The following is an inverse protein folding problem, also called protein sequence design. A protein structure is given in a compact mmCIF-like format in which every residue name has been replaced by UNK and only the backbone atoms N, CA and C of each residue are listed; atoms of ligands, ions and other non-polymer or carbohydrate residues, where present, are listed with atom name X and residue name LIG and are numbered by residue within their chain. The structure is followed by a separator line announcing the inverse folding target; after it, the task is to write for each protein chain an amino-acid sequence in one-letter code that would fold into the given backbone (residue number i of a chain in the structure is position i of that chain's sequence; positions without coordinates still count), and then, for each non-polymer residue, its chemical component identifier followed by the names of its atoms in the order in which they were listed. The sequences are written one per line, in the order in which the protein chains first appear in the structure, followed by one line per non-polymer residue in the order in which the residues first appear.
data_IF_316069770627
#
_entry.id   IF_316069770627
#
_cell.length_a   1.000
_cell.length_b   1.000
_cell.length_c   1.000
_cell.angle_alpha   90.00
_cell.angle_beta   90.00
_cell.angle_gamma   90.00
#
_symmetry.space_group_name_H-M   'P 1'
#
loop_
_entity.id
_entity.type
_entity.pdbx_description
1 polymer ?
#
# COMPACT_ATOMS: atom_id res chain seq x y z
N UNK A 1 6.68 4.59 15.09
CA UNK A 1 5.89 3.57 16.24
C UNK A 1 3.98 3.54 15.85
N UNK A 2 3.57 4.40 14.77
CA UNK A 2 2.93 4.29 14.45
C UNK A 2 2.70 2.82 13.21
N UNK A 3 3.44 3.01 12.55
CA UNK A 3 3.54 1.49 12.01
C UNK A 3 3.08 0.06 12.34
N UNK A 4 3.96 0.05 13.22
CA UNK A 4 3.67 -0.97 14.26
C UNK A 4 2.19 -1.47 14.44
N UNK A 5 1.24 -0.17 15.39
CA UNK A 5 0.06 -0.37 15.57
C UNK A 5 -1.26 -0.45 14.13
N UNK A 6 -0.76 0.12 13.13
CA UNK A 6 -1.08 -0.44 12.25
C UNK A 6 -1.12 -1.66 11.20
N UNK A 7 -0.24 -1.99 11.64
CA UNK A 7 0.06 -3.41 10.94
C UNK A 7 -1.03 -5.07 12.07
N UNK A 8 -0.59 -3.80 13.39
CA UNK A 8 -1.20 -5.30 14.47
C UNK A 8 -3.11 -4.97 14.29
N UNK A 9 -3.51 -3.61 14.39
CA UNK A 9 -4.97 -3.51 13.66
C UNK A 9 -4.87 -4.07 12.35
N UNK A 10 -4.81 -3.98 11.63
CA UNK A 10 -4.97 -5.15 10.60
C UNK A 10 -4.65 -6.72 10.40
N UNK A 11 -3.67 -7.14 11.22
CA UNK A 11 -3.75 -8.43 11.15
C UNK A 11 -5.37 -8.52 12.41
N UNK A 12 -5.98 -7.95 13.26
CA UNK A 12 -7.05 -8.51 13.74
C UNK A 12 -7.99 -7.86 13.29
N UNK A 13 -8.54 -7.42 12.27
CA UNK A 13 -9.55 -7.00 11.20
C UNK A 13 -9.27 -8.39 10.29
N UNK A 14 -8.43 -8.78 9.77
CA UNK A 14 -8.25 -9.80 8.69
C UNK A 14 -8.48 -11.16 9.90
N UNK A 15 -8.33 -11.37 10.72
CA UNK A 15 -8.39 -12.48 11.73
C UNK A 15 -9.76 -12.70 12.16
N UNK A 16 -10.42 -11.54 12.31
CA UNK A 16 -11.66 -11.59 12.69
C UNK A 16 -12.58 -11.66 11.43
N UNK A 17 -12.16 -10.99 9.98
CA UNK A 17 -12.94 -10.13 9.52
C UNK A 17 -14.03 -9.85 9.34
N UNK A 18 -13.79 -8.62 10.55
CA UNK A 18 -14.69 -7.68 10.70
C UNK A 18 -13.80 -6.32 10.93
N UNK A 19 -14.12 -5.31 10.78
CA UNK A 19 -13.65 -3.82 11.58
C UNK A 19 -14.95 -2.86 11.94
N UNK A 20 -14.82 -1.93 13.09
CA UNK A 20 -15.64 -1.22 13.59
C UNK A 20 -15.44 -0.06 13.04
N UNK A 21 -16.17 0.59 12.39
CA UNK A 21 -16.24 1.69 11.37
C UNK A 21 -17.26 2.65 11.86
N UNK A 22 -16.61 4.13 11.77
CA UNK A 22 -17.46 5.08 11.85
C UNK A 22 -18.03 5.55 10.53
N UNK A 23 -19.19 5.54 10.18
CA UNK A 23 -19.68 6.03 8.79
C UNK A 23 -20.86 7.31 8.61
N UNK A 24 -20.51 8.03 7.79
CA UNK A 24 -21.28 9.45 7.75
C UNK A 24 -22.28 9.50 6.80
N UNK A 25 -23.43 10.01 7.29
CA UNK A 25 -24.64 9.66 6.05
C UNK A 25 -24.64 11.61 5.31
N UNK A 26 -25.10 11.55 4.44
CA UNK A 26 -25.48 12.46 4.14
C UNK A 26 -26.14 13.87 4.71
N UNK A 27 -26.40 14.22 5.47
CA UNK A 27 -26.72 14.81 6.83
C UNK A 27 -25.96 15.33 7.37
N UNK A 28 -24.73 14.07 7.74
CA UNK A 28 -23.90 14.10 8.90
C UNK A 28 -23.72 13.33 9.82
N UNK A 29 -24.63 13.06 9.99
CA UNK A 29 -24.51 12.20 11.17
C UNK A 29 -24.08 11.21 11.44
N UNK A 30 -23.34 10.78 12.25
CA UNK A 30 -21.89 9.54 12.19
C UNK A 30 -22.79 8.07 12.32
N UNK A 31 -22.57 7.30 11.74
CA UNK A 31 -23.15 5.72 12.26
C UNK A 31 -22.12 5.08 12.61
N UNK A 32 -22.17 4.51 14.11
CA UNK A 32 -20.98 3.66 14.13
C UNK A 32 -21.36 2.23 14.18
N UNK A 33 -20.91 1.12 12.88
CA UNK A 33 -21.20 0.09 12.57
C UNK A 33 -19.74 -0.98 12.65
N UNK A 34 -20.45 -2.25 11.87
CA UNK A 34 -19.21 -3.37 11.73
C UNK A 34 -19.49 -3.41 10.47
N UNK A 35 -18.21 -3.33 10.24
CA UNK A 35 -17.83 -3.87 8.46
C UNK A 35 -17.74 -5.54 8.53
N UNK A 36 -18.06 -5.97 7.50
CA UNK A 36 -17.78 -7.31 8.05
C UNK A 36 -16.91 -8.07 6.24
N UNK A 37 -15.75 -8.62 6.21
CA UNK A 37 -15.64 -8.89 5.28
C UNK A 37 -16.45 -9.99 4.51
N UNK A 38 -16.52 -9.71 2.80
CA UNK A 38 -17.61 -10.86 2.07
C UNK A 38 -16.57 -12.25 1.85
N UNK A 39 -18.01 -13.15 1.86
CA UNK A 39 -17.69 -14.24 1.70
C UNK A 39 -17.25 -14.41 0.31
N UNK A 40 -16.64 -15.58 0.09
CA UNK A 40 -17.11 -16.12 -1.60
C UNK A 40 -18.18 -16.26 -2.55
N UNK A 41 -19.10 -16.74 -1.46
CA UNK A 41 -20.59 -16.76 -2.01
C UNK A 41 -21.05 -15.64 -1.83
N UNK A 42 -20.84 -14.46 -1.26
CA UNK A 42 -21.89 -13.22 -1.63
C UNK A 42 -20.52 -12.45 -2.48
N UNK A 43 -19.54 -12.39 -3.04
CA UNK A 43 -18.69 -11.95 -3.69
C UNK A 43 -19.65 -12.15 -4.95
N UNK A 44 -19.47 -13.59 -5.19
CA UNK A 44 -20.17 -14.48 -6.12
C UNK A 44 -21.38 -13.62 -6.98
N UNK A 45 -22.48 -13.75 -5.86
CA UNK A 45 -23.75 -13.22 -6.40
C UNK A 45 -23.92 -11.74 -6.51
N UNK A 46 -23.05 -10.84 -5.65
CA UNK A 46 -22.46 -9.27 -6.03
C UNK A 46 -21.78 -9.47 -7.54
N UNK A 47 -21.18 -9.92 -8.33
CA UNK A 47 -20.74 -10.07 -9.58
C UNK A 47 -21.59 -10.69 -10.33
N UNK A 48 -22.25 -11.91 -10.14
CA UNK A 48 -23.31 -12.16 -10.83
C UNK A 48 -25.09 -10.74 -11.04
N UNK A 49 -24.80 -10.31 -9.74
CA UNK A 49 -25.88 -8.97 -9.80
C UNK A 49 -25.14 -8.18 -11.01
N UNK A 50 -23.80 -7.65 -11.06
CA UNK A 50 -23.36 -6.95 -11.87
C UNK A 50 -23.09 -7.17 -12.85
N UNK A 51 -22.85 -8.20 -13.35
CA UNK A 51 -23.07 -8.95 -14.81
C UNK A 51 -24.49 -9.10 -15.81
N UNK A 52 -25.61 -9.34 -14.37
CA UNK A 52 -26.86 -9.22 -14.95
C UNK A 52 -27.42 -7.55 -15.38
N UNK A 53 -27.25 -6.88 -14.53
CA UNK A 53 -27.18 -5.34 -15.09
C UNK A 53 -26.60 -4.99 -15.98
N UNK A 54 -25.37 -5.22 -16.49
CA UNK A 54 -24.90 -5.04 -17.64
C UNK A 54 -25.65 -5.73 -19.22
N UNK A 55 -26.12 -6.72 -18.75
CA UNK A 55 -27.36 -7.76 -19.97
C UNK A 55 -28.37 -6.71 -19.93
N UNK A 56 -29.08 -6.87 -19.01
CA UNK A 56 -30.40 -6.19 -19.18
C UNK A 56 -30.28 -4.67 -19.39
N UNK A 57 -29.51 -4.25 -18.83
CA UNK A 57 -29.10 -2.59 -19.78
C UNK A 57 -28.92 -2.71 -20.56
N UNK A 58 -27.89 -3.35 -21.81
CA UNK A 58 -27.81 -3.42 -23.13
C UNK A 58 -29.28 -3.78 -23.31
N UNK A 59 -29.93 -4.99 -22.93
CA UNK A 59 -31.46 -5.04 -23.99
C UNK A 59 -32.09 -3.69 -23.78
N UNK A 60 -32.15 -2.87 -23.06
CA UNK A 60 -32.56 -1.89 -22.44
C UNK A 60 -32.17 -0.86 -23.60
N UNK A 61 -31.34 -1.20 -24.29
CA UNK A 61 -30.43 0.15 -25.02
C UNK A 61 -29.66 0.76 -24.19
N UNK A 62 -29.39 0.44 -23.16
CA UNK A 62 -28.70 1.98 -22.48
C UNK A 62 -27.04 1.53 -22.78
N UNK A 63 -26.73 2.69 -22.82
CA UNK A 63 -25.33 3.12 -23.83
C UNK A 63 -24.14 3.08 -23.27
N UNK A 64 -22.80 2.13 -24.01
CA UNK A 64 -21.59 1.84 -22.91
C UNK A 64 -20.92 3.53 -22.83
N UNK A 65 -20.16 2.60 -21.74
CA UNK A 65 -19.29 3.91 -22.07
C UNK A 65 -18.62 3.83 -23.30
N UNK A 66 -17.82 2.79 -23.94
CA UNK A 66 -17.12 2.75 -24.70
C UNK A 66 -17.81 3.57 -26.09
N UNK A 67 -19.19 3.71 -26.28
CA UNK A 67 -19.65 4.00 -27.25
C UNK A 67 -19.87 5.60 -26.81
N UNK A 68 -19.94 6.02 -25.74
CA UNK A 68 -20.29 7.78 -24.59
C UNK A 68 -18.69 7.68 -25.30
N UNK A 69 -17.70 7.19 -25.50
CA UNK A 69 -16.49 7.82 -25.80
C UNK A 69 -16.35 8.03 -26.95
N UNK A 70 -16.82 7.02 -27.69
CA UNK A 70 -16.94 7.89 -29.45
C UNK A 70 -17.88 9.13 -29.38
N UNK A 71 -19.26 8.93 -29.21
CA UNK A 71 -19.80 10.09 -29.10
C UNK A 71 -19.06 11.33 -28.36
N UNK A 72 -18.85 11.51 -27.37
CA UNK A 72 -18.03 12.77 -26.74
C UNK A 72 -16.38 12.84 -27.77
N UNK A 73 -15.59 11.81 -28.14
CA UNK A 73 -14.68 12.35 -28.89
C UNK A 73 -14.86 13.16 -30.45
N UNK A 74 -16.63 12.51 -30.92
CA UNK A 74 -16.80 13.40 -32.26
C UNK A 74 -17.20 14.28 -32.04
N UNK A 75 -17.79 15.19 -31.01
CA UNK A 75 -17.96 16.09 -30.16
C UNK A 75 -16.94 17.16 -29.71
N UNK A 76 -15.79 16.47 -29.51
CA UNK A 76 -14.65 17.08 -28.76
C UNK A 76 -15.33 17.46 -27.25
N UNK A 77 -15.85 16.93 -26.72
CA UNK A 77 -16.36 17.09 -25.25
C UNK A 77 -15.35 16.61 -24.12
N UNK A 78 -15.00 15.32 -24.71
CA UNK A 78 -14.01 14.39 -23.88
C UNK A 78 -13.85 13.82 -25.33
N UNK A 79 -11.76 13.83 -24.96
CA UNK A 79 -11.35 12.96 -25.46
C UNK A 79 -9.87 11.79 -25.57
N UNK A 80 -9.35 11.43 -26.16
CA UNK A 80 -7.49 11.19 -25.83
C UNK A 80 -6.69 11.75 -25.16
N UNK A 81 -6.68 13.06 -25.82
CA UNK A 81 -5.63 13.93 -25.07
C UNK A 81 -6.05 14.21 -23.20
N UNK A 82 -7.44 13.83 -22.87
CA UNK A 82 -8.04 14.29 -21.84
C UNK A 82 -7.53 13.53 -20.97
N UNK A 83 -7.78 11.81 -21.65
CA UNK A 83 -7.33 10.68 -20.56
C UNK A 83 -6.03 10.78 -20.79
N UNK A 84 -4.76 11.26 -21.56
CA UNK A 84 -3.58 11.16 -21.51
C UNK A 84 -3.18 12.23 -19.95
N UNK A 85 -4.23 13.57 -20.31
CA UNK A 85 -3.85 14.51 -19.17
C UNK A 85 -4.11 13.96 -17.64
N UNK A 86 -4.73 12.68 -17.80
CA UNK A 86 -4.99 12.20 -16.04
C UNK A 86 -4.12 11.49 -15.62
N UNK A 87 -3.14 10.65 -16.96
CA UNK A 87 -2.49 10.11 -16.85
C UNK A 87 -0.98 11.12 -16.35
N UNK A 88 -0.76 11.80 -16.79
CA UNK A 88 0.27 12.68 -16.82
C UNK A 88 0.11 13.57 -15.14
N UNK A 89 -0.94 14.00 -14.97
CA UNK A 89 -1.17 14.62 -13.61
C UNK A 89 -0.90 13.42 -12.56
N UNK A 90 -1.49 12.12 -13.03
CA UNK A 90 -1.18 11.35 -11.43
C UNK A 90 0.17 11.05 -11.53
N UNK A 91 0.95 10.85 -12.53
CA UNK A 91 2.18 10.26 -12.41
C UNK A 91 2.91 12.00 -12.21
N UNK A 92 2.79 12.93 -12.13
CA UNK A 92 3.60 14.13 -12.14
C UNK A 92 3.01 14.20 -10.55
N UNK A 93 2.22 13.69 -9.78
CA UNK A 93 1.65 13.89 -8.20
C UNK A 93 2.74 12.55 -7.94
N UNK A 94 2.73 11.61 -8.20
CA UNK A 94 3.42 10.46 -7.58
C UNK A 94 5.25 11.22 -7.69
N UNK A 95 5.53 11.37 -8.91
CA UNK A 95 6.70 12.09 -8.86
C UNK A 95 7.34 12.72 -8.07
N UNK A 96 6.15 14.25 -7.64
CA UNK A 96 6.44 15.29 -6.83
C UNK A 96 6.55 14.94 -5.61
N UNK A 97 5.66 13.54 -4.88
CA UNK A 97 5.27 13.27 -3.56
C UNK A 97 6.89 12.77 -3.47
N UNK A 98 7.05 11.83 -4.45
CA UNK A 98 8.43 11.19 -4.29
C UNK A 98 9.82 12.03 -3.83
N UNK A 99 9.98 13.03 -4.79
CA UNK A 99 11.34 13.64 -4.07
C UNK A 99 10.84 14.90 -3.19
N UNK A 100 9.28 15.26 -2.32
CA UNK A 100 9.39 16.01 -1.43
C UNK A 100 10.01 15.87 -0.04
N UNK A 101 10.29 14.25 -0.12
CA UNK A 101 11.49 13.91 1.45
C UNK A 101 12.41 14.84 1.07
N UNK A 102 13.09 14.96 -0.04
CA UNK A 102 14.75 15.59 -0.42
C UNK A 102 14.83 16.72 0.15
N UNK A 103 13.92 17.16 -0.41
CA UNK A 103 14.00 18.80 -0.24
C UNK A 103 13.67 18.99 1.86
N UNK A 104 12.75 18.10 2.30
CA UNK A 104 12.67 18.79 4.26
C UNK A 104 13.28 20.14 4.41
N UNK A 105 14.83 19.91 4.50
CA UNK A 105 15.69 20.71 5.15
C UNK A 105 15.68 21.79 4.08
N UNK A 106 15.24 22.41 2.85
CA UNK A 106 15.38 23.45 2.29
C UNK A 106 13.95 23.94 1.77
N UNK A 107 13.49 24.94 2.81
CA UNK A 107 11.95 25.23 3.34
C UNK A 107 11.27 25.85 2.38
N UNK A 108 11.81 26.93 1.72
CA UNK A 108 11.54 27.37 0.35
C UNK A 108 10.68 26.45 -0.82
N UNK A 109 11.84 25.64 -0.98
CA UNK A 109 11.23 24.68 -2.05
C UNK A 109 10.55 23.80 -1.85
N UNK A 110 10.76 23.14 -0.46
CA UNK A 110 10.11 22.12 0.28
C UNK A 110 8.21 22.64 -0.10
N UNK A 111 7.97 24.30 0.65
CA UNK A 111 6.53 24.82 0.35
C UNK A 111 6.16 24.76 -1.00
N UNK A 112 7.26 25.33 -2.04
CA UNK A 112 6.85 25.10 -3.20
C UNK A 112 6.57 24.20 -4.34
N UNK A 113 6.97 22.98 -3.80
CA UNK A 113 6.84 21.53 -4.39
C UNK A 113 4.96 21.43 -3.85
N UNK A 114 5.13 21.33 -2.47
CA UNK A 114 3.81 21.14 -1.47
C UNK A 114 2.75 22.10 -2.51
N UNK A 115 3.01 23.22 -2.96
CA UNK A 115 2.02 24.30 -3.38
C UNK A 115 1.78 23.43 -4.79
N UNK A 116 2.80 22.77 -5.58
CA UNK A 116 2.69 22.34 -7.10
C UNK A 116 2.03 20.92 -6.90
N UNK A 117 1.68 20.11 -5.73
CA UNK A 117 1.06 19.19 -5.43
C UNK A 117 -0.36 19.02 -5.29
N UNK A 118 -0.71 20.25 -4.47
CA UNK A 118 -2.01 20.67 -4.53
C UNK A 118 -2.56 21.05 -5.36
N UNK A 119 -2.04 21.86 -5.95
CA UNK A 119 -2.62 22.82 -7.88
C UNK A 119 -3.03 21.30 -8.78
N UNK A 120 -1.87 20.55 -8.39
CA UNK A 120 -1.87 19.25 -9.82
C UNK A 120 -2.43 18.59 -9.38
N UNK A 121 -3.11 18.25 -7.65
CA UNK A 121 -4.64 17.34 -7.79
C UNK A 121 -5.90 18.04 -7.69
N UNK A 122 -5.42 19.46 -7.18
CA UNK A 122 -7.17 20.16 -7.73
C UNK A 122 -7.12 19.72 -9.11
N UNK A 123 -6.50 20.46 -10.12
CA UNK A 123 -6.38 19.79 -11.35
C UNK A 123 -6.78 18.48 -11.80
N UNK A 124 -6.60 17.47 -11.26
CA UNK A 124 -6.51 16.40 -11.51
C UNK A 124 -7.83 15.67 -11.09
N UNK A 125 -8.74 16.20 -9.84
CA UNK A 125 -9.50 16.11 -9.34
C UNK A 125 -10.93 16.47 -10.11
N UNK A 126 -10.51 17.92 -10.48
CA UNK A 126 -11.51 18.55 -11.92
C UNK A 126 -11.82 18.06 -13.08
N UNK A 127 -10.75 17.34 -13.21
CA UNK A 127 -10.65 16.59 -14.63
C UNK A 127 -11.35 14.66 -14.47
N UNK A 128 -11.07 14.49 -13.16
CA UNK A 128 -11.78 13.40 -13.10
C UNK A 128 -13.41 13.59 -12.76
N UNK A 129 -14.10 14.51 -12.11
CA UNK A 129 -15.41 15.14 -11.68
C UNK A 129 -15.95 15.18 -12.93
N UNK A 130 -15.31 15.90 -13.87
CA UNK A 130 -15.68 15.98 -15.47
C UNK A 130 -16.05 14.47 -15.91
N UNK A 131 -14.94 13.61 -16.10
CA UNK A 131 -15.26 12.45 -16.80
C UNK A 131 -16.36 11.21 -15.98
N UNK A 132 -15.99 11.81 -14.38
CA UNK A 132 -17.40 10.93 -13.57
C UNK A 132 -18.61 11.80 -14.26
N UNK A 133 -18.63 12.80 -14.54
CA UNK A 133 -20.32 13.84 -14.76
C UNK A 133 -20.78 13.09 -15.89
N UNK A 134 -19.45 13.37 -16.97
CA UNK A 134 -19.86 12.53 -18.51
C UNK A 134 -20.24 10.81 -18.56
N UNK A 135 -19.72 10.33 -17.77
CA UNK A 135 -19.94 8.73 -17.83
C UNK A 135 -20.59 7.92 -16.79
N UNK A 136 -21.40 8.91 -16.06
CA UNK A 136 -22.00 8.33 -14.66
C UNK A 136 -22.89 7.43 -15.34
N UNK A 137 -23.95 7.56 -15.99
CA UNK A 137 -25.24 7.35 -16.74
C UNK A 137 -24.69 5.75 -17.74
N UNK A 138 -23.28 5.81 -17.92
CA UNK A 138 -23.03 4.42 -18.65
C UNK A 138 -23.59 3.41 -18.52
N UNK A 139 -23.95 2.09 -19.16
CA UNK A 139 -24.46 0.98 -18.97
C UNK A 139 -23.36 0.17 -17.45
N UNK A 140 -21.93 0.14 -17.88
CA UNK A 140 -21.24 0.52 -16.43
C UNK A 140 -20.92 0.69 -15.77
N UNK A 141 -21.28 2.33 -15.39
CA UNK A 141 -21.34 2.83 -13.99
C UNK A 141 -22.55 2.66 -13.63
N UNK A 142 -23.80 2.36 -14.49
CA UNK A 142 -24.79 1.81 -13.23
C UNK A 142 -24.66 0.24 -12.68
N UNK A 143 -24.33 -0.61 -13.56
CA UNK A 143 -24.08 -1.53 -13.17
C UNK A 143 -22.66 -1.81 -12.17
N UNK A 144 -21.91 -1.20 -11.79
CA UNK A 144 -20.96 -0.52 -10.66
C UNK A 144 -21.98 -0.11 -9.75
N UNK A 145 -22.77 0.76 -9.70
CA UNK A 145 -23.87 1.47 -8.65
C UNK A 145 -24.55 0.49 -8.21
N UNK A 146 -25.09 -0.76 -9.04
CA UNK A 146 -25.51 -1.64 -8.54
C UNK A 146 -24.69 -3.13 -7.58
N UNK A 147 -23.85 -3.03 -8.08
CA UNK A 147 -22.11 -3.85 -7.43
C UNK A 147 -22.10 -2.95 -5.79
N UNK A 148 -21.69 -1.86 -6.22
CA UNK A 148 -20.94 -1.14 -4.50
C UNK A 148 -22.87 -1.31 -3.85
N UNK A 149 -23.74 -0.94 -4.24
CA UNK A 149 -25.49 -1.02 -3.21
C UNK A 149 -24.99 -2.81 -2.79
N UNK A 150 -24.99 -3.52 -3.54
CA UNK A 150 -25.08 -4.99 -3.08
C UNK A 150 -24.19 -5.15 -1.95
N UNK A 151 -22.46 -4.62 -2.12
CA UNK A 151 -21.73 -4.79 -1.45
C UNK A 151 -21.89 -3.95 -0.29
N UNK A 152 -22.82 -3.23 -0.29
CA UNK A 152 -22.94 -2.15 1.22
C UNK A 152 -23.60 -3.42 2.42
N UNK A 153 -24.88 -3.69 1.16
CA UNK A 153 -25.93 -4.61 1.85
C UNK A 153 -25.80 -5.60 2.61
N UNK A 154 -24.32 -6.06 2.05
CA UNK A 154 -23.68 -7.84 2.49
C UNK A 154 -22.52 -7.30 3.66
N UNK A 155 -21.78 -6.57 3.71
CA UNK A 155 -20.83 -6.28 4.15
C UNK A 155 -21.28 -5.37 5.61
N UNK A 156 -22.25 -4.56 5.78
CA UNK A 156 -22.93 -3.70 6.62
C UNK A 156 -23.44 -4.29 8.12
N UNK A 157 -23.32 -3.94 8.91
CA UNK A 157 -23.48 -4.96 10.41
C UNK A 157 -23.80 -3.93 11.55
N UNK A 158 -25.19 -3.50 12.20
CA UNK A 158 -25.14 -3.35 13.35
C UNK A 158 -24.02 -3.57 14.71
N UNK A 159 -23.80 -2.92 15.60
CA UNK A 159 -22.92 -3.36 16.98
C UNK A 159 -23.11 -4.90 17.44
N UNK A 160 -24.72 -4.81 17.61
CA UNK A 160 -24.76 -6.42 17.77
C UNK A 160 -24.69 -7.54 17.23
N UNK A 161 -24.07 -7.24 15.73
CA UNK A 161 -23.78 -8.27 14.77
C UNK A 161 -25.43 -8.36 13.60
N UNK A 162 -26.10 -8.42 13.98
CA UNK A 162 -27.45 -8.24 12.96
C UNK A 162 -27.09 -7.31 11.72
N UNK A 163 -27.70 -7.65 10.53
CA UNK A 163 -28.02 -6.86 9.74
C UNK A 163 -28.06 -5.37 9.70
N UNK A 164 -27.55 -5.03 9.06
CA UNK A 164 -28.18 -3.13 8.84
C UNK A 164 -29.26 -2.89 8.70
N UNK A 165 -29.30 -3.36 7.43
CA UNK A 165 -30.84 -3.46 6.58
C UNK A 165 -31.52 -4.73 6.80
N UNK A 166 -32.77 -4.70 6.74
CA UNK A 166 -33.79 -6.29 5.88
C UNK A 166 -33.79 -5.28 4.81
N UNK A 167 -33.87 -6.57 3.73
CA UNK A 167 -34.11 -6.63 2.16
C UNK A 167 -34.97 -4.94 2.21
N UNK A 168 -36.32 -5.15 2.60
CA UNK A 168 -36.97 -4.42 2.32
C UNK A 168 -36.78 -2.91 2.70
N UNK A 169 -35.96 -2.33 3.93
CA UNK A 169 -35.68 -1.03 3.86
C UNK A 169 -34.47 -1.21 3.20
N UNK A 170 -33.19 -1.95 2.99
CA UNK A 170 -32.17 -1.35 1.73
C UNK A 170 -32.82 -1.09 0.22
N UNK A 171 -33.88 -1.76 0.13
CA UNK A 171 -34.70 -1.41 -1.02
C UNK A 171 -35.17 0.02 -1.51
N UNK A 172 -35.76 0.23 -0.37
CA UNK A 172 -35.80 2.29 0.08
C UNK A 172 -35.03 2.83 0.38
N UNK A 173 -34.02 2.44 0.97
CA UNK A 173 -32.79 3.32 1.13
C UNK A 173 -32.21 3.76 -0.32
N UNK A 174 -32.36 5.75 0.08
CA UNK A 174 -31.71 6.22 -0.97
C UNK A 174 -30.44 7.04 -0.84
N UNK A 175 -29.68 7.09 0.65
CA UNK A 175 -28.85 7.53 0.56
C UNK A 175 -27.77 7.44 0.17
N UNK A 176 -27.12 7.37 -1.11
CA UNK A 176 -26.04 7.61 -1.85
C UNK A 176 -24.83 7.84 -1.15
N UNK A 177 -24.97 9.05 -0.30
CA UNK A 177 -23.62 9.16 0.29
C UNK A 177 -22.89 8.07 1.59
N UNK A 178 -23.85 7.87 2.51
CA UNK A 178 -24.33 6.88 2.90
C UNK A 178 -23.44 5.43 2.47
N UNK A 179 -23.97 4.70 1.30
CA UNK A 179 -23.76 3.47 0.57
C UNK A 179 -22.13 3.86 -0.06
N UNK A 180 -21.56 4.78 -0.51
CA UNK A 180 -20.62 5.05 -0.87
C UNK A 180 -19.68 5.46 0.58
N UNK A 181 -19.53 5.88 1.26
CA UNK A 181 -19.25 5.53 2.12
C UNK A 181 -18.56 4.59 2.52
N UNK A 182 -19.72 3.35 3.16
CA UNK A 182 -19.10 2.36 3.31
C UNK A 182 -19.00 1.28 2.53
N UNK A 183 -18.80 1.39 1.07
CA UNK A 183 -17.79 0.56 0.24
C UNK A 183 -16.64 1.44 0.51
N UNK A 184 -16.34 2.87 0.71
CA UNK A 184 -15.13 3.37 0.64
C UNK A 184 -14.59 2.43 1.71
N UNK A 185 -15.37 2.83 3.43
CA UNK A 185 -14.52 1.68 4.61
C UNK A 185 -14.45 0.78 4.21
N UNK A 186 -14.82 0.04 3.42
CA UNK A 186 -15.19 -1.51 3.05
C UNK A 186 -13.38 -1.57 2.50
N UNK A 187 -13.65 -1.12 1.55
CA UNK A 187 -12.11 -1.09 0.59
C UNK A 187 -10.96 -0.40 1.38
N UNK A 188 -10.75 0.33 2.34
CA UNK A 188 -10.09 0.88 3.04
C UNK A 188 -9.79 -0.28 3.86
N UNK A 189 -10.51 -1.10 4.50
CA UNK A 189 -10.23 -1.72 5.49
C UNK A 189 -9.77 -3.41 4.95
N UNK A 190 -10.31 -4.06 3.75
CA UNK A 190 -10.23 -5.06 3.32
C UNK A 190 -9.54 -5.31 1.90
N UNK A 191 -9.59 -4.35 1.13
CA UNK A 191 -9.18 -4.26 -0.28
C UNK A 191 -7.32 -3.66 0.19
N UNK A 192 -6.74 -4.49 0.71
CA UNK A 192 -5.59 -4.01 0.24
C UNK A 192 -4.46 -4.20 -0.86
N UNK A 193 -3.13 -3.59 -0.69
CA UNK A 193 -2.50 -3.26 -2.35
C UNK A 193 -1.14 -4.87 -1.53
N UNK A 194 -0.80 -5.25 -2.67
CA UNK A 194 0.55 -6.50 -2.47
C UNK A 194 1.48 -6.31 -1.60
N UNK A 195 2.47 -4.96 -1.28
CA UNK A 195 2.82 -4.41 -0.95
C UNK A 195 2.60 -4.11 0.82
N UNK A 196 1.25 -4.20 1.27
CA UNK A 196 0.61 -4.01 2.61
C UNK A 196 0.40 -5.56 2.64
N UNK A 197 -0.07 -6.46 2.01
CA UNK A 197 -0.39 -7.51 2.47
C UNK A 197 1.00 -8.78 2.74
N UNK A 198 1.87 -8.43 1.90
CA UNK A 198 3.41 -9.02 2.22
C UNK A 198 4.09 -8.43 3.24
N UNK A 199 4.30 -6.94 3.56
CA UNK A 199 4.74 -6.66 5.13
C UNK A 199 3.85 -7.19 5.97
N UNK A 200 2.37 -7.38 6.36
CA UNK A 200 1.79 -7.90 7.15
C UNK A 200 2.17 -9.33 7.17
N UNK A 201 2.45 -10.14 6.19
CA UNK A 201 3.07 -11.92 6.10
C UNK A 201 4.41 -12.11 6.81
N UNK A 202 5.08 -10.93 6.19
CA UNK A 202 6.83 -11.10 7.12
C UNK A 202 6.75 -10.31 8.29
N UNK A 203 5.09 -9.97 9.33
CA UNK A 203 5.84 -9.55 10.18
C UNK A 203 5.76 -10.55 11.14
N UNK A 204 6.87 -10.28 12.58
CA UNK A 204 6.84 -11.04 13.53
C UNK A 204 5.02 -11.41 14.35
N UNK A 205 4.62 -10.86 14.72
CA UNK A 205 3.09 -10.90 15.17
C UNK A 205 1.99 -11.63 14.08
N UNK A 206 2.21 -11.30 13.16
CA UNK A 206 1.32 -12.41 11.90
C UNK A 206 2.20 -13.89 12.02
N UNK A 207 3.52 -13.45 11.97
CA UNK A 207 4.29 -15.05 11.66
C UNK A 207 4.15 -16.20 13.04
N UNK A 208 3.95 -15.68 14.29
CA UNK A 208 3.52 -16.51 15.53
C UNK A 208 1.71 -16.33 15.21
N UNK A 209 1.29 -16.47 14.92
CA UNK A 209 -0.31 -16.68 14.33
C UNK A 209 0.09 -17.63 13.67
N UNK A 210 0.32 -17.11 12.60
CA UNK A 210 1.12 -18.53 11.57
C UNK A 210 1.08 -19.60 11.33
N UNK A 211 2.47 -19.53 12.19
CA UNK A 211 3.21 -20.47 13.09
C UNK A 211 2.44 -21.44 13.76
N UNK A 212 1.23 -20.96 14.58
CA UNK A 212 0.53 -22.13 15.37
C UNK A 212 -0.96 -22.56 14.71
N UNK A 213 -1.12 -21.96 13.44
CA UNK A 213 -2.17 -22.78 12.38
C UNK A 213 -1.65 -24.71 12.12
N UNK A 214 -0.36 -24.31 11.97
CA UNK A 214 0.44 -25.73 11.55
C UNK A 214 0.23 -26.46 12.55
N UNK A 215 -0.29 -26.51 13.80
CA UNK A 215 -0.28 -27.72 14.98
C UNK A 215 -2.14 -27.77 15.11
N UNK A 216 -2.85 -27.39 14.11
CA UNK A 216 -4.59 -27.65 13.90
C UNK A 216 -5.16 -26.54 14.70
N UNK A 217 -4.48 -25.71 14.50
CA UNK A 217 -5.37 -23.85 15.20
C UNK A 217 -6.02 -24.10 13.99
N UNK A 218 -7.48 -23.46 14.38
CA UNK A 218 -8.02 -22.49 13.08
C UNK A 218 -7.66 -21.16 13.08
N UNK A 219 -7.20 -20.73 11.40
CA UNK A 219 -6.62 -19.19 11.37
C UNK A 219 -7.99 -17.77 11.54
N UNK A 220 -8.80 -18.17 10.94
CA UNK A 220 -10.04 -17.95 10.61
C UNK A 220 -11.67 -17.84 11.03
N UNK A 221 -11.60 -19.49 11.56
CA UNK A 221 -12.79 -19.40 12.28
C UNK A 221 -13.83 -20.20 11.44
N UNK A 222 -13.36 -20.27 9.91
CA UNK A 222 -14.28 -20.47 8.94
C UNK A 222 -13.94 -21.02 7.73
N UNK A 223 -14.25 -22.32 7.75
CA UNK A 223 -14.12 -22.66 6.01
C UNK A 223 -13.38 -21.77 4.61
N UNK A 224 -12.77 -22.64 4.36
CA UNK A 224 -11.58 -21.97 3.09
C UNK A 224 -12.19 -21.26 2.29
N UNK A 225 -13.26 -21.84 1.95
CA UNK A 225 -14.57 -21.47 0.84
C UNK A 225 -15.01 -20.43 1.06
N UNK A 226 -15.17 -19.69 2.64
CA UNK A 226 -15.38 -18.59 3.03
C UNK A 226 -14.98 -17.48 3.84
N UNK A 227 -13.33 -17.97 3.09
CA UNK A 227 -12.53 -16.82 3.32
C UNK A 227 -12.43 -16.06 2.45
N UNK A 228 -12.47 -14.11 2.78
CA UNK A 228 -12.29 -13.03 2.15
C UNK A 228 -11.12 -13.54 0.73
N UNK A 229 -10.69 -12.40 -0.45
CA UNK A 229 -9.74 -12.61 -0.94
C UNK A 229 -8.30 -12.01 0.06
N UNK A 230 -8.52 -10.99 0.55
CA UNK A 230 -7.65 -10.52 1.94
C UNK A 230 -7.00 -11.50 3.02
N UNK A 231 -7.61 -12.67 2.99
CA UNK A 231 -7.31 -13.62 3.95
C UNK A 231 -6.87 -14.78 2.72
N UNK A 232 -6.87 -14.86 1.58
CA UNK A 232 -6.61 -16.08 0.78
C UNK A 232 -5.25 -14.90 0.18
N UNK A 233 -5.05 -13.98 0.03
CA UNK A 233 -3.65 -13.46 -0.06
C UNK A 233 -3.36 -13.39 0.56
N UNK A 234 -3.14 -13.16 2.11
CA UNK A 234 -2.51 -13.58 2.96
C UNK A 234 -1.81 -14.63 3.25
N UNK A 235 -2.76 -15.62 3.02
CA UNK A 235 -1.92 -16.88 3.54
C UNK A 235 -0.90 -17.22 2.21
N UNK A 236 -1.38 -17.09 1.01
CA UNK A 236 -0.29 -17.06 0.08
C UNK A 236 0.81 -16.31 0.43
N UNK A 237 0.86 -14.99 0.67
CA UNK A 237 1.97 -14.32 0.99
C UNK A 237 3.06 -15.26 2.09
N UNK A 238 1.90 -15.92 3.37
CA UNK A 238 2.76 -16.58 4.32
C UNK A 238 3.51 -18.06 3.75
N UNK A 239 2.57 -18.52 2.96
CA UNK A 239 3.46 -19.71 2.11
C UNK A 239 4.49 -19.67 1.25
N UNK A 240 4.50 -18.57 0.88
CA UNK A 240 5.63 -17.58 0.07
C UNK A 240 6.82 -17.39 0.72
N UNK A 241 6.43 -16.81 2.10
CA UNK A 241 8.07 -16.13 3.21
C UNK A 241 8.33 -17.51 3.70
N UNK A 242 7.75 -18.18 4.00
CA UNK A 242 7.55 -19.85 4.68
C UNK A 242 8.58 -20.48 3.80
N UNK A 243 8.45 -20.64 2.75
CA UNK A 243 9.36 -21.32 1.92
C UNK A 243 10.88 -20.46 1.35
N UNK A 244 10.57 -19.03 1.98
CA UNK A 244 11.69 -18.32 1.63
C UNK A 244 12.59 -18.37 3.04
N UNK A 245 12.06 -18.41 4.21
CA UNK A 245 13.04 -18.37 5.04
C UNK A 245 13.44 -19.72 5.68
N UNK A 246 12.29 -21.22 5.21
CA UNK A 246 13.63 -22.31 5.32
C UNK A 246 14.17 -22.75 4.48
N UNK A 247 14.36 -21.72 2.82
CA UNK A 247 15.45 -21.87 2.15
C UNK A 247 16.64 -22.09 2.87
N UNK A 248 17.70 -23.19 2.47
CA UNK A 248 18.86 -22.82 2.90
C UNK A 248 19.86 -22.04 2.54
N UNK A 249 19.61 -21.54 1.91
CA UNK A 249 20.67 -19.93 1.19
C UNK A 249 19.38 -19.19 1.55
N UNK A 250 18.39 -18.69 2.32
CA UNK A 250 17.99 -17.66 2.50
C UNK A 250 18.38 -16.08 2.51
N UNK A 251 17.63 -15.48 1.73
CA UNK A 251 18.67 -13.88 1.08
C UNK A 251 18.00 -13.16 2.46
N UNK A 252 18.61 -13.27 3.54
CA UNK A 252 18.50 -12.46 5.09
C UNK A 252 18.09 -10.59 4.63
N UNK A 253 18.93 -10.35 3.96
CA UNK A 253 19.27 -8.63 3.13
C UNK A 253 17.99 -8.45 2.36
N UNK A 254 17.29 -9.38 1.61
CA UNK A 254 16.36 -9.24 0.22
C UNK A 254 15.38 -9.03 0.64
N UNK A 255 14.65 -9.65 2.01
CA UNK A 255 13.63 -10.10 2.50
C UNK A 255 12.83 -8.44 2.34
N UNK A 256 12.92 -7.22 2.83
CA UNK A 256 12.01 -6.16 2.81
C UNK A 256 12.29 -5.83 1.50
N UNK A 257 12.76 -6.08 0.31
CA UNK A 257 13.04 -5.38 -0.80
C UNK A 257 11.89 -6.50 -1.97
N UNK A 258 10.85 -6.30 -1.60
CA UNK A 258 9.76 -7.47 -2.66
C UNK A 258 10.17 -7.26 -4.13
N UNK A 259 10.63 -6.90 -4.81
CA UNK A 259 11.40 -6.94 -6.48
C UNK A 259 12.74 -7.24 -6.17
N UNK A 260 13.50 -7.34 -5.39
CA UNK A 260 15.02 -8.14 -5.15
C UNK A 260 14.58 -9.25 -4.95
N UNK A 261 13.88 -9.73 -3.96
CA UNK A 261 13.57 -11.02 -3.42
C UNK A 261 12.67 -11.86 -4.33
N UNK A 262 11.57 -11.41 -5.61
CA UNK A 262 10.89 -11.86 -6.49
C UNK A 262 12.13 -12.24 -7.46
N UNK A 263 12.80 -11.54 -7.69
CA UNK A 263 13.68 -12.09 -8.74
C UNK A 263 15.05 -13.05 -8.23
N UNK A 264 15.23 -12.80 -6.87
CA UNK A 264 15.64 -13.77 -6.43
C UNK A 264 15.69 -15.06 -6.29
N UNK A 265 14.06 -15.98 -5.83
CA UNK A 265 12.88 -16.94 -6.23
C UNK A 265 13.03 -17.45 -7.69
N UNK A 266 12.64 -16.28 -8.44
CA UNK A 266 12.43 -16.81 -9.54
C UNK A 266 14.06 -17.18 -9.96
N UNK A 267 15.16 -16.97 -9.80
CA UNK A 267 16.40 -17.27 -10.40
C UNK A 267 16.48 -18.88 -9.36
N UNK A 268 16.24 -19.01 -7.96
CA UNK A 268 16.54 -20.20 -7.39
C UNK A 268 15.54 -21.23 -7.89
N UNK A 269 14.21 -20.90 -8.18
CA UNK A 269 13.14 -21.86 -9.08
C UNK A 269 13.99 -22.26 -10.47
N UNK A 270 14.53 -21.31 -11.17
CA UNK A 270 14.92 -21.90 -12.12
C UNK A 270 16.50 -22.59 -12.15
N UNK A 271 16.98 -22.66 -11.04
CA UNK A 271 17.99 -22.79 -10.36
C UNK A 271 17.40 -24.72 -10.39
N UNK A 272 16.41 -24.65 -9.52
CA UNK A 272 15.98 -25.68 -8.77
C UNK A 272 15.49 -26.81 -10.10
N UNK A 273 14.78 -25.65 -11.30
CA UNK A 273 14.29 -26.80 -12.57
C UNK A 273 15.77 -27.21 -12.92
N UNK A 274 16.72 -26.22 -13.31
CA UNK A 274 17.95 -26.12 -14.25
C UNK A 274 18.37 -27.79 -12.88
N UNK A 275 18.34 -28.15 -11.93
CA UNK A 275 18.93 -28.94 -11.13
C UNK A 275 18.44 -30.31 -10.91
N UNK A 276 16.67 -30.13 -11.30
CA UNK A 276 16.06 -31.14 -11.68
C UNK A 276 16.63 -31.82 -13.61
N UNK A 277 16.63 -30.82 -14.24
CA UNK A 277 17.30 -31.47 -15.64
C UNK A 277 19.03 -31.53 -15.29
N UNK A 278 19.26 -31.22 -14.20
CA UNK A 278 20.94 -31.34 -13.84
C UNK A 278 21.05 -32.49 -12.91
N UNK A 279 20.34 -32.96 -12.37
CA UNK A 279 20.12 -34.41 -11.64
C UNK A 279 20.09 -35.79 -12.47
N UNK A 280 19.37 -34.85 -13.55
CA UNK A 280 19.10 -36.10 -14.52
C UNK A 280 20.68 -35.80 -15.84
N UNK A 281 21.17 -34.84 -15.52
CA UNK A 281 22.34 -34.93 -16.05
C UNK A 281 23.96 -34.16 -15.24
N UNK A 282 24.79 -35.09 -14.89
CA UNK A 282 25.87 -34.55 -14.24
C UNK A 282 26.11 -34.36 -12.45
N UNK A 283 26.26 -34.60 -11.72
CA UNK A 283 27.88 -35.63 -11.58
C UNK A 283 28.67 -33.87 -12.45
N UNK A 284 28.69 -32.98 -11.84
CA UNK A 284 30.21 -32.42 -11.49
C UNK A 284 30.37 -30.72 -10.42
N UNK A 285 30.32 -31.05 -9.21
CA UNK A 285 30.98 -30.15 -8.39
C UNK A 285 30.67 -28.57 -8.47
N UNK A 286 30.35 -27.74 -7.68
CA UNK A 286 30.29 -26.58 -7.07
C UNK A 286 31.85 -25.44 -6.58
N UNK A 287 31.38 -24.61 -5.62
CA UNK A 287 30.81 -22.88 -6.15
C UNK A 287 32.11 -22.55 -5.83
N UNK A 288 31.63 -21.09 -6.15
CA UNK A 288 32.74 -20.14 -5.22
C UNK A 288 32.03 -18.54 -4.95
N UNK A 289 31.71 -18.52 -3.49
CA UNK A 289 31.89 -17.57 -2.49
C UNK A 289 31.41 -15.84 -2.82
N UNK A 290 30.77 -15.38 -1.56
CA UNK A 290 30.55 -14.01 -1.69
C UNK A 290 31.84 -13.60 -0.83
N UNK A 291 31.41 -11.60 -1.38
CA UNK A 291 32.11 -11.42 -0.15
C UNK A 291 31.64 -9.66 -0.15
N UNK A 292 30.98 -9.24 1.13
CA UNK A 292 30.55 -7.95 2.14
C UNK A 292 31.50 -6.48 1.42
N UNK A 293 30.84 -5.72 1.94
CA UNK A 293 31.50 -4.14 2.46
C UNK A 293 30.26 -3.26 2.92
N UNK A 294 30.50 -3.63 4.26
CA UNK A 294 29.97 -2.40 5.36
C UNK A 294 30.73 -0.88 5.36
N UNK A 295 30.26 0.03 4.81
CA UNK A 295 31.06 1.29 5.01
C UNK A 295 30.04 2.14 5.51
N UNK A 296 30.76 2.92 6.31
CA UNK A 296 29.83 3.90 7.56
C UNK A 296 29.57 5.22 6.39
N UNK A 297 28.34 5.56 6.20
CA UNK A 297 27.83 6.25 5.02
C UNK A 297 27.56 7.70 5.76
N UNK A 298 28.40 8.59 5.81
CA UNK A 298 28.66 10.09 6.12
C UNK A 298 27.48 10.51 5.26
N UNK A 299 26.26 11.24 5.58
CA UNK A 299 25.23 11.68 4.66
C UNK A 299 25.66 13.02 4.83
N UNK A 300 25.92 14.56 4.13
CA UNK A 300 25.50 15.44 3.94
C UNK A 300 24.27 16.05 3.53
N UNK A 301 23.52 16.75 4.51
CA UNK A 301 22.37 17.40 4.37
C UNK A 301 22.45 19.00 3.90
N UNK A 302 21.62 19.22 2.58
CA UNK A 302 22.16 20.75 2.21
C UNK A 302 20.60 20.97 2.61
N UNK A 303 20.48 22.05 3.78
CA UNK A 303 19.87 23.17 4.69
C UNK A 303 19.97 24.48 3.86
N UNK A 304 18.78 25.03 4.21
CA UNK A 304 18.68 26.87 3.76
C UNK A 304 19.75 27.32 5.44
N UNK A 305 20.24 28.69 5.03
CA UNK A 305 20.88 29.44 6.13
C UNK A 305 20.45 29.55 7.23
N UNK A 306 19.74 28.81 8.07
CA UNK A 306 18.63 28.91 8.82
C UNK A 306 19.04 28.64 10.53
N UNK A 307 19.81 29.45 11.54
CA UNK A 307 20.36 28.96 12.28
C UNK A 307 19.43 27.56 13.48
N UNK A 308 18.07 28.06 13.11
CA UNK A 308 17.13 26.61 13.92
C UNK A 308 17.73 25.45 13.39
N UNK A 309 17.15 25.66 12.14
CA UNK A 309 17.22 24.63 11.46
C UNK A 309 18.78 23.10 11.71
N UNK A 310 19.75 24.28 11.45
CA UNK A 310 21.32 23.63 11.60
C UNK A 310 21.35 23.04 12.96
N UNK A 311 20.93 23.43 13.76
CA UNK A 311 20.70 23.13 15.26
C UNK A 311 19.66 21.68 15.42
N UNK A 312 18.38 22.09 14.27
CA UNK A 312 17.60 20.71 14.34
C UNK A 312 18.25 19.40 14.00
N UNK A 313 18.80 19.67 12.64
CA UNK A 313 19.42 18.51 11.61
C UNK A 313 20.66 18.25 12.53
N UNK A 314 21.91 19.18 13.39
CA UNK A 314 22.65 18.45 14.36
C UNK A 314 22.32 17.57 15.40
N UNK A 315 20.65 17.93 16.07
CA UNK A 315 20.40 17.08 16.95
C UNK A 315 19.69 15.63 16.89
N UNK A 316 19.55 15.72 15.09
CA UNK A 316 19.04 14.05 15.10
C UNK A 316 20.44 13.07 15.01
N UNK A 317 21.67 13.88 15.23
CA UNK A 317 22.73 12.58 15.65
C UNK A 317 23.04 12.49 16.56
N UNK A 318 22.95 10.93 17.20
CA UNK A 318 23.18 10.55 18.52
C UNK A 318 24.67 11.56 19.66
N UNK A 319 24.32 11.47 20.73
CA UNK A 319 25.18 12.16 22.06
C UNK A 319 26.49 11.89 21.59
N UNK A 320 26.72 11.03 21.21
CA UNK A 320 28.21 10.33 21.05
C UNK A 320 28.63 11.42 19.38
N UNK A 321 28.34 11.12 18.55
CA UNK A 321 28.23 11.64 17.20
C UNK A 321 28.10 13.33 17.50
N UNK A 322 27.43 13.90 17.93
CA UNK A 322 27.29 15.34 18.41
C UNK A 322 28.71 15.84 19.31
N UNK A 323 29.08 15.18 20.32
CA UNK A 323 30.49 15.23 21.02
C UNK A 323 31.53 14.79 20.17
N UNK A 324 31.93 14.13 18.97
CA UNK A 324 33.08 13.79 18.17
C UNK A 324 32.85 15.25 17.51
N UNK A 325 31.32 15.72 16.62
CA UNK A 325 31.92 16.78 15.43
C UNK A 325 31.77 18.35 16.34
N UNK A 326 32.04 18.20 17.84
CA UNK A 326 31.66 19.56 18.26
C UNK A 326 33.05 19.75 18.92
N UNK A 327 33.79 18.32 19.01
CA UNK A 327 35.68 18.41 19.19
C UNK A 327 36.20 19.03 17.63
N UNK A 328 35.83 17.80 16.69
CA UNK A 328 36.53 18.23 15.31
C UNK A 328 36.80 20.14 14.89
N UNK A 329 35.12 20.47 14.81
CA UNK A 329 35.12 22.01 14.79
C UNK A 329 35.73 22.73 15.28
N UNK A 330 35.88 22.25 16.87
CA UNK A 330 36.93 23.49 17.89
C UNK A 330 38.29 22.90 17.34
N UNK A 331 38.86 21.84 16.72
CA UNK A 331 40.10 21.63 16.45
C UNK A 331 40.28 22.55 15.12
N UNK A 332 39.05 22.32 14.22
CA UNK A 332 39.08 23.30 13.03
C UNK A 332 39.21 24.89 12.96
N UNK A 333 38.39 25.40 14.36
CA UNK A 333 38.62 26.44 14.48
C UNK A 333 39.60 27.38 15.00
N UNK A 334 40.59 26.70 15.94
CA UNK A 334 41.92 26.63 16.21
C UNK A 334 42.88 26.68 15.35
N UNK A 335 42.86 25.91 14.28
CA UNK A 335 43.93 25.55 13.49
C UNK A 335 44.05 26.12 11.94
N UNK A 336 42.54 26.68 11.67
CA UNK A 336 42.11 27.18 10.16
C UNK A 336 42.07 26.30 9.55
N UNK A 337 42.98 25.34 8.82
CA UNK A 337 43.13 23.87 8.04
C UNK A 337 43.98 23.13 8.90
N UNK A 338 43.04 21.79 8.65
CA UNK A 338 43.23 20.55 9.63
C UNK A 338 43.08 19.40 8.37
N UNK A 339 44.00 17.85 8.41
CA UNK A 339 43.94 16.70 8.01
C UNK A 339 42.98 15.79 8.34
N UNK A 340 42.11 15.63 7.88
CA UNK A 340 41.28 14.33 8.31
C UNK A 340 42.33 13.06 8.92
N UNK A 341 43.28 12.55 8.83
CA UNK A 341 43.98 11.75 9.57
C UNK A 341 44.22 13.00 11.40
N UNK A 342 44.28 13.85 11.23
CA UNK A 342 44.64 14.69 12.35
C UNK A 342 43.38 14.88 12.98
N UNK A 343 42.09 14.56 12.54
CA UNK A 343 40.63 14.52 13.59
C UNK A 343 40.70 13.33 13.87
N UNK A 344 41.13 12.05 13.47
CA UNK A 344 41.45 10.71 13.67
C UNK A 344 42.05 10.25 14.56
N UNK A 345 43.09 10.82 15.08
CA UNK A 345 44.05 9.96 15.68
C UNK A 345 43.66 10.30 17.43
N UNK A 346 42.66 10.78 18.05
CA UNK A 346 41.76 10.69 19.18
C UNK A 346 41.00 9.55 19.39
N UNK A 347 40.04 9.07 18.41
CA UNK A 347 39.56 7.26 18.58
C UNK A 347 40.36 6.15 18.68
N UNK A 348 41.66 6.50 17.87
CA UNK A 348 42.07 5.06 17.89
C UNK A 348 42.87 4.40 18.92
N UNK A 349 42.60 5.71 20.03
CA UNK A 349 43.35 5.17 21.45
C UNK A 349 42.61 5.12 22.32
N UNK A 350 41.47 4.63 22.14
CA UNK A 350 40.48 4.39 23.13
C UNK A 350 39.36 3.01 22.65
N UNK A 351 40.27 2.21 21.60
CA UNK A 351 39.97 1.06 21.55
C UNK A 351 40.70 0.00 21.72
N UNK A 352 41.23 0.28 22.70
CA UNK A 352 41.42 -1.29 23.55
C UNK A 352 41.05 -1.79 24.90
#
# INVERSE_FOLDING_TARGET
MDDYQEIEQHILEILLGEAIVDISDGNGNIHTCIIKILSGRQQNYINYMYQRELVQGAKLGLISEAELRKIYAEREIWTDKDEERVVVLQNGIKKLKNILPDFKYQRVKYKNIERQIRRTERELNDLLQRKWDLFANSLENRALTVKFRQTAFYCLFKLDSTPFWTEEEFNNFDDIIFINNVVSAYNDRFVLDERTVRKIARSNMWRYRWNSTKNGADLFGKPAAEWGDVQNNLIFWSLYYDWVFEHPECPHHLIDNDEALDAWVRNETRKRNNRNVLNSRKNVVSPVDKKQKYGTVETFVFCDNDPTLIDEIQSQNDPLTRAKLRHERNIIKGKGTVSEWDLRKGDILKGV
#
